data_IF_766140127983
#
_entry.id   IF_766140127983
#
_cell.length_a   1.000
_cell.length_b   1.000
_cell.length_c   1.000
_cell.angle_alpha   90.00
_cell.angle_beta   90.00
_cell.angle_gamma   90.00
#
_symmetry.space_group_name_H-M   'P 1'
#
loop_
_entity.id
_entity.type
_entity.pdbx_description
1 polymer ?
#
# COMPACT_ATOMS: atom_id res chain seq x y z
N UNK A 1 14.01 -22.19 14.36
CA UNK A 1 15.17 -22.91 13.08
C UNK A 1 14.72 -21.37 12.05
N UNK A 2 15.79 -21.21 11.45
CA UNK A 2 15.44 -19.87 10.04
C UNK A 2 14.87 -21.08 9.50
N UNK A 3 13.41 -20.55 8.98
CA UNK A 3 12.65 -21.37 7.91
C UNK A 3 13.01 -20.85 6.11
N UNK A 4 13.18 -21.95 5.44
CA UNK A 4 13.76 -21.52 4.40
C UNK A 4 12.62 -21.84 3.33
N UNK A 5 12.48 -20.58 2.05
CA UNK A 5 11.32 -20.64 1.62
C UNK A 5 11.66 -20.72 -0.27
N UNK A 6 11.20 -21.13 -0.88
CA UNK A 6 11.47 -21.55 -2.36
C UNK A 6 10.58 -20.43 -2.93
N UNK A 7 11.30 -19.41 -3.95
CA UNK A 7 10.54 -18.41 -4.57
C UNK A 7 11.38 -18.54 -6.33
N UNK A 8 10.20 -18.20 -6.80
CA UNK A 8 10.55 -18.36 -8.30
C UNK A 8 10.69 -17.09 -8.75
N UNK A 9 11.40 -15.83 -9.38
CA UNK A 9 11.33 -14.19 -9.28
C UNK A 9 11.53 -14.29 -10.86
N UNK A 10 11.34 -15.50 -11.51
CA UNK A 10 11.75 -15.04 -13.17
C UNK A 10 13.12 -14.83 -13.11
N UNK A 11 13.66 -14.92 -15.00
CA UNK A 11 14.88 -14.74 -15.28
C UNK A 11 15.60 -13.34 -14.99
N UNK A 12 14.74 -12.02 -15.62
CA UNK A 12 15.33 -11.26 -14.91
C UNK A 12 15.80 -10.74 -13.80
N UNK A 13 14.72 -10.89 -12.70
CA UNK A 13 15.26 -10.74 -11.30
C UNK A 13 16.36 -11.64 -11.41
N UNK A 14 16.50 -12.88 -11.71
CA UNK A 14 17.38 -13.85 -11.01
C UNK A 14 18.98 -13.07 -11.52
N UNK A 15 18.95 -12.79 -12.55
CA UNK A 15 20.25 -11.82 -13.34
C UNK A 15 20.83 -10.98 -12.34
N UNK A 16 19.36 -10.20 -12.12
CA UNK A 16 19.81 -9.09 -11.50
C UNK A 16 20.08 -9.28 -10.25
N UNK A 17 19.45 -10.29 -9.54
CA UNK A 17 20.00 -10.79 -7.95
C UNK A 17 21.44 -11.22 -8.23
N UNK A 18 22.04 -12.09 -9.08
CA UNK A 18 23.42 -12.77 -8.95
C UNK A 18 24.15 -11.61 -9.99
N UNK A 19 23.85 -10.36 -10.57
CA UNK A 19 24.62 -9.48 -10.54
C UNK A 19 24.73 -8.75 -9.91
N UNK A 20 24.48 -8.51 -8.32
CA UNK A 20 24.75 -7.75 -7.07
C UNK A 20 25.45 -8.89 -6.03
N UNK A 21 25.09 -9.99 -6.54
CA UNK A 21 26.45 -10.94 -5.48
C UNK A 21 27.60 -11.33 -5.96
N UNK A 22 28.16 -11.07 -7.15
CA UNK A 22 28.87 -11.41 -8.28
C UNK A 22 29.45 -9.93 -8.30
N UNK A 23 28.85 -8.31 -7.90
CA UNK A 23 29.49 -7.22 -7.50
C UNK A 23 30.22 -7.59 -6.20
N UNK A 24 29.78 -8.31 -5.08
CA UNK A 24 30.07 -8.52 -3.64
C UNK A 24 29.37 -7.69 -2.81
N UNK A 25 28.87 -6.22 -3.09
CA UNK A 25 27.79 -6.11 -2.43
C UNK A 25 26.94 -6.72 -1.15
N UNK A 26 26.87 -8.09 -1.89
CA UNK A 26 25.95 -9.25 -0.83
C UNK A 26 26.74 -10.54 -1.14
N UNK A 27 26.74 -11.29 0.08
CA UNK A 27 27.16 -12.76 -0.23
C UNK A 27 26.61 -13.76 -0.28
N UNK A 28 25.39 -13.56 -0.48
CA UNK A 28 24.22 -14.46 -0.91
C UNK A 28 22.82 -13.88 -1.67
N UNK A 29 22.14 -14.81 -2.30
CA UNK A 29 20.96 -14.24 -3.12
C UNK A 29 19.67 -14.11 -1.65
N UNK A 30 19.91 -14.67 -0.91
CA UNK A 30 18.99 -14.98 0.06
C UNK A 30 19.05 -13.50 0.79
N UNK A 31 20.43 -12.52 0.97
CA UNK A 31 20.42 -11.57 1.35
C UNK A 31 19.74 -10.05 0.67
N UNK A 32 20.32 -10.22 -0.60
CA UNK A 32 19.76 -9.36 -1.61
C UNK A 32 18.04 -9.07 -1.40
N UNK A 33 17.24 -10.87 -1.24
CA UNK A 33 15.88 -10.74 -0.63
C UNK A 33 15.13 -10.23 -0.02
N UNK A 34 16.16 -10.28 1.62
CA UNK A 34 15.85 -9.72 3.00
C UNK A 34 16.01 -8.21 2.74
N UNK A 35 16.48 -7.79 1.82
CA UNK A 35 17.09 -6.35 1.76
C UNK A 35 15.83 -5.76 0.99
N UNK A 36 15.64 -6.10 -0.12
CA UNK A 36 14.52 -5.82 -0.90
C UNK A 36 12.86 -5.88 -0.59
N UNK A 37 13.26 -6.90 0.36
CA UNK A 37 12.14 -7.14 0.93
C UNK A 37 11.73 -6.05 2.49
N UNK A 38 12.83 -5.68 2.67
CA UNK A 38 12.68 -4.69 4.09
C UNK A 38 12.46 -3.42 3.41
N UNK A 39 13.15 -2.88 2.31
CA UNK A 39 12.91 -1.78 1.36
C UNK A 39 11.14 -1.47 0.70
N UNK A 40 10.59 -3.06 0.44
CA UNK A 40 9.39 -2.89 0.00
C UNK A 40 8.22 -2.42 1.82
N UNK A 41 8.87 -3.31 1.99
CA UNK A 41 8.24 -2.87 3.85
C UNK A 41 7.91 -1.22 4.10
N UNK A 42 9.28 -0.64 4.38
CA UNK A 42 9.72 0.98 3.96
C UNK A 42 9.04 1.62 3.61
N UNK A 43 8.34 1.40 2.19
CA UNK A 43 8.24 1.74 1.18
C UNK A 43 6.06 2.36 1.34
N UNK A 44 5.56 0.76 2.05
CA UNK A 44 4.59 0.34 1.92
C UNK A 44 4.16 1.22 3.12
N UNK A 45 5.19 1.22 4.18
CA UNK A 45 4.64 2.02 5.17
C UNK A 45 5.03 3.49 5.26
N UNK A 46 5.73 4.19 4.47
CA UNK A 46 5.67 5.74 4.05
C UNK A 46 4.30 5.91 3.25
N UNK A 47 4.10 5.18 1.91
CA UNK A 47 2.63 5.18 1.24
C UNK A 47 1.81 5.36 2.10
N UNK A 48 1.34 4.46 2.90
CA UNK A 48 0.24 4.82 3.47
C UNK A 48 -0.03 5.81 4.94
N UNK A 49 0.38 6.27 4.92
CA UNK A 49 1.16 7.75 5.79
C UNK A 49 0.95 8.83 4.82
N UNK A 50 1.49 8.74 3.47
CA UNK A 50 1.29 9.74 2.60
C UNK A 50 -0.04 9.73 2.31
N UNK A 51 -0.89 8.60 1.67
CA UNK A 51 -1.98 8.40 1.51
C UNK A 51 -3.25 8.86 2.39
N UNK A 52 -2.94 8.85 3.85
CA UNK A 52 -3.51 9.22 4.81
C UNK A 52 -3.76 10.91 5.15
N UNK A 53 -2.27 11.65 4.68
CA UNK A 53 -2.32 12.82 5.03
C UNK A 53 -3.24 13.21 3.62
N UNK A 54 -2.95 12.65 2.52
CA UNK A 54 -3.60 13.52 1.18
C UNK A 54 -5.16 13.43 1.75
N UNK A 55 -6.05 12.23 2.49
CA UNK A 55 -7.08 12.36 2.60
C UNK A 55 -7.55 13.41 3.83
N UNK A 56 -6.83 13.50 4.74
CA UNK A 56 -7.14 14.37 5.52
C UNK A 56 -7.12 15.92 5.18
N UNK A 57 -5.93 16.33 3.81
CA UNK A 57 -5.56 17.38 3.44
C UNK A 57 -7.21 18.04 2.67
N UNK A 58 -7.25 16.74 1.88
CA UNK A 58 -8.64 16.73 0.96
C UNK A 58 -10.34 17.33 1.87
N UNK A 59 -10.21 16.50 3.51
CA UNK A 59 -11.05 16.64 4.05
C UNK A 59 -11.12 17.69 4.88
N UNK A 60 -9.97 18.79 5.05
CA UNK A 60 -9.84 20.12 5.22
C UNK A 60 -9.81 21.28 4.22
N UNK A 61 -9.80 20.83 3.03
CA UNK A 61 -10.08 21.61 1.76
C UNK A 61 -11.65 21.35 1.44
N UNK A 62 -12.28 20.30 2.01
CA UNK A 62 -13.74 20.45 1.44
C UNK A 62 -14.83 21.44 1.95
N UNK A 63 -14.07 22.53 2.75
CA UNK A 63 -14.76 23.39 3.43
C UNK A 63 -15.49 23.12 4.61
N UNK A 64 -16.09 24.39 5.36
CA UNK A 64 -16.74 24.28 6.94
C UNK A 64 -17.33 23.14 6.96
N UNK A 65 -17.02 22.25 7.99
CA UNK A 65 -17.74 20.90 8.81
C UNK A 65 -18.91 21.50 9.00
N UNK A 66 -20.41 21.05 8.80
CA UNK A 66 -21.26 21.36 8.95
C UNK A 66 -22.08 20.13 9.47
N UNK A 67 -23.11 20.77 10.99
CA UNK A 67 -23.81 19.59 11.91
C UNK A 67 -24.35 18.22 11.36
N UNK A 68 -24.27 17.48 11.42
CA UNK A 68 -24.04 15.97 10.83
C UNK A 68 -24.76 15.26 11.83
N UNK A 69 -26.35 14.36 11.13
CA UNK A 69 -27.29 14.14 11.81
C UNK A 69 -27.34 12.59 10.77
N UNK A 70 -26.94 11.52 11.85
CA UNK A 70 -27.10 10.33 11.46
C UNK A 70 -28.42 9.68 10.67
N UNK A 71 -29.76 9.76 11.02
CA UNK A 71 -30.86 9.42 11.13
C UNK A 71 -31.41 10.42 9.71
N UNK A 72 -30.88 11.78 9.68
CA UNK A 72 -31.17 12.67 8.36
C UNK A 72 -30.49 11.66 7.19
N UNK A 73 -28.94 11.47 7.07
CA UNK A 73 -28.50 11.37 6.34
C UNK A 73 -28.90 9.86 5.66
N UNK A 74 -29.20 8.61 6.68
CA UNK A 74 -29.55 7.72 5.96
C UNK A 74 -31.06 7.50 5.57
N UNK A 75 -32.03 8.64 5.73
CA UNK A 75 -33.05 8.60 5.07
C UNK A 75 -32.73 9.42 3.25
N UNK A 76 -32.16 10.24 3.56
CA UNK A 76 -31.28 10.90 2.18
C UNK A 76 -31.19 9.31 1.22
N UNK A 77 -30.19 8.70 1.86
CA UNK A 77 -29.44 7.83 1.10
C UNK A 77 -30.19 6.91 0.81
N UNK A 78 -30.96 6.37 1.25
CA UNK A 78 -32.42 5.50 1.10
C UNK A 78 -33.07 6.17 -0.02
N UNK A 79 -33.78 7.17 0.01
CA UNK A 79 -34.80 7.90 -0.80
C UNK A 79 -33.74 8.29 -2.65
N UNK A 80 -32.22 8.55 -2.45
CA UNK A 80 -31.67 8.10 -3.54
C UNK A 80 -31.55 7.20 -3.96
N UNK A 81 -31.59 5.96 -3.45
CA UNK A 81 -31.08 4.76 -4.05
C UNK A 81 -32.61 4.36 -4.27
N UNK A 82 -33.45 4.50 -3.84
CA UNK A 82 -35.02 4.78 -4.50
C UNK A 82 -35.30 5.13 -5.62
N UNK A 83 -34.92 6.08 -5.73
CA UNK A 83 -34.74 7.04 -7.07
C UNK A 83 -34.11 6.51 -7.94
N UNK A 84 -32.97 6.32 -7.76
CA UNK A 84 -31.79 5.45 -9.05
C UNK A 84 -32.71 4.01 -9.52
N UNK A 85 -33.85 3.77 -9.49
CA UNK A 85 -34.31 2.12 -9.06
C UNK A 85 -35.67 2.21 -10.11
N UNK A 86 -36.26 3.69 -10.23
CA UNK A 86 -37.13 4.19 -11.21
C UNK A 86 -36.29 4.23 -12.28
#
# INVERSE_FOLDING_TARGET
MARTMTVDVGDELREFIDSLVKAGDYRTQSEVMRDALRLLREKQAESRLQELRDLLAEGLSSGEAKPWNRDAFLNNVRARVANERD
#
